data_IF_007734437676
#
_entry.id   IF_007734437676
#
_cell.length_a   1.000
_cell.length_b   1.000
_cell.length_c   1.000
_cell.angle_alpha   90.00
_cell.angle_beta   90.00
_cell.angle_gamma   90.00
#
_symmetry.space_group_name_H-M   'P 1'
#
loop_
_entity.id
_entity.type
_entity.pdbx_description
1 polymer ?
#
# COMPACT_ATOMS: atom_id res chain seq x y z
N UNK A 1 -31.48 5.29 -15.04
CA UNK A 1 -30.11 5.55 -15.32
C UNK A 1 -29.86 4.70 -16.50
N UNK A 2 -29.54 5.29 -17.52
CA UNK A 2 -28.84 4.15 -18.36
C UNK A 2 -27.52 3.11 -18.15
N UNK A 3 -27.18 2.18 -18.81
CA UNK A 3 -26.03 1.22 -17.93
C UNK A 3 -24.64 2.05 -18.21
N UNK A 4 -24.67 2.89 -19.03
CA UNK A 4 -23.06 3.69 -19.29
C UNK A 4 -23.26 4.50 -19.11
N UNK A 5 -24.38 5.13 -18.32
CA UNK A 5 -24.42 6.41 -17.44
C UNK A 5 -24.04 6.24 -16.09
N UNK A 6 -24.16 5.30 -15.80
CA UNK A 6 -24.46 4.42 -14.18
C UNK A 6 -22.62 3.93 -14.68
N UNK A 7 -21.58 3.71 -15.44
CA UNK A 7 -20.66 3.23 -15.67
C UNK A 7 -19.70 4.27 -15.06
N UNK A 8 -20.10 5.55 -16.33
CA UNK A 8 -19.72 6.72 -16.12
C UNK A 8 -19.32 7.45 -15.09
N UNK A 9 -20.67 7.38 -13.97
CA UNK A 9 -20.67 8.15 -13.14
C UNK A 9 -19.69 7.55 -12.05
N UNK A 10 -19.34 6.00 -11.87
CA UNK A 10 -18.12 5.04 -11.11
C UNK A 10 -17.32 6.01 -11.59
N UNK A 11 -16.44 5.76 -12.72
CA UNK A 11 -14.80 6.22 -13.44
C UNK A 11 -15.40 7.71 -12.76
N UNK A 12 -15.73 8.83 -13.34
CA UNK A 12 -15.57 10.14 -13.00
C UNK A 12 -16.01 10.53 -11.75
N UNK A 13 -15.49 11.17 -10.55
CA UNK A 13 -15.89 11.33 -9.02
C UNK A 13 -16.74 12.57 -9.02
N UNK A 14 -16.59 13.81 -10.12
CA UNK A 14 -17.66 14.82 -10.54
C UNK A 14 -18.98 13.99 -10.88
N UNK A 15 -19.32 13.27 -11.53
CA UNK A 15 -20.36 12.77 -12.18
C UNK A 15 -21.19 11.83 -11.34
N UNK A 16 -20.24 11.43 -10.01
CA UNK A 16 -20.38 10.52 -9.49
C UNK A 16 -21.36 11.06 -8.07
N UNK A 17 -20.82 12.68 -7.74
CA UNK A 17 -21.20 13.51 -7.00
C UNK A 17 -22.64 14.29 -7.45
N UNK A 18 -22.89 14.84 -8.64
CA UNK A 18 -24.20 15.05 -9.36
C UNK A 18 -24.96 14.00 -9.26
N UNK A 19 -24.79 12.61 -9.02
CA UNK A 19 -25.98 11.51 -9.49
C UNK A 19 -26.17 11.30 -7.82
N UNK A 20 -28.03 11.66 -8.17
CA UNK A 20 -28.81 11.29 -6.84
C UNK A 20 -29.24 10.34 -6.34
N UNK A 21 -28.87 8.83 -7.08
CA UNK A 21 -29.30 7.49 -6.65
C UNK A 21 -28.37 6.52 -7.90
N UNK A 22 -27.36 5.94 -7.32
CA UNK A 22 -26.13 5.17 -8.26
C UNK A 22 -26.75 4.50 -7.41
N UNK A 23 -27.11 2.76 -8.35
CA UNK A 23 -26.96 1.45 -7.58
C UNK A 23 -25.88 1.12 -6.99
N UNK A 24 -25.55 0.41 -5.84
CA UNK A 24 -24.80 -0.53 -5.17
C UNK A 24 -23.38 -0.65 -6.09
N UNK A 25 -22.64 -0.19 -5.56
CA UNK A 25 -20.79 -0.69 -6.60
C UNK A 25 -20.99 -1.96 -6.27
N UNK A 26 -20.35 -2.61 -7.44
CA UNK A 26 -20.04 -4.31 -7.44
C UNK A 26 -18.80 -4.28 -6.45
N UNK A 27 -18.16 -3.77 -6.92
CA UNK A 27 -16.60 -3.75 -5.95
C UNK A 27 -16.89 -3.83 -4.25
N UNK A 28 -18.37 -3.61 -3.99
CA UNK A 28 -19.08 -3.65 -2.26
C UNK A 28 -18.82 -2.34 -1.84
N UNK A 29 -19.03 -1.90 -0.63
CA UNK A 29 -18.76 -1.01 0.09
C UNK A 29 -17.26 -0.41 -0.02
N UNK A 30 -17.57 0.94 0.27
CA UNK A 30 -15.97 1.74 0.19
C UNK A 30 -15.30 1.40 1.01
N UNK A 31 -14.01 0.60 1.18
CA UNK A 31 -13.28 0.66 2.50
C UNK A 31 -13.13 2.23 2.78
N UNK A 32 -13.80 2.24 3.96
CA UNK A 32 -13.58 3.52 5.04
C UNK A 32 -12.29 3.56 5.37
N UNK A 33 -11.81 5.20 5.55
CA UNK A 33 -10.77 5.47 6.06
C UNK A 33 -10.88 4.82 7.56
N UNK A 34 -10.15 3.40 7.81
CA UNK A 34 -9.82 3.37 9.01
C UNK A 34 -9.26 4.34 9.66
N UNK A 35 -9.61 4.92 11.06
CA UNK A 35 -9.49 5.59 11.40
C UNK A 35 -7.80 5.34 12.01
N UNK A 36 -6.91 5.94 12.83
CA UNK A 36 -5.52 5.33 13.23
C UNK A 36 -5.52 4.46 14.39
N UNK A 37 -6.54 4.58 14.83
CA UNK A 37 -6.45 3.46 16.11
C UNK A 37 -7.34 2.32 15.79
N UNK A 38 -8.09 2.16 14.56
CA UNK A 38 -8.36 0.83 14.04
C UNK A 38 -7.56 0.39 13.00
N UNK A 39 -6.32 1.49 12.55
CA UNK A 39 -5.51 0.98 11.52
C UNK A 39 -4.37 0.48 12.71
N UNK A 40 -4.29 0.85 13.81
CA UNK A 40 -3.25 0.39 14.70
C UNK A 40 -3.81 -1.25 15.32
N UNK A 41 -4.91 -1.36 15.27
CA UNK A 41 -5.56 -2.38 15.49
C UNK A 41 -4.78 -3.55 14.57
N UNK A 42 -5.72 -3.14 13.43
CA UNK A 42 -5.34 -4.49 12.42
C UNK A 42 -3.93 -4.67 12.04
N UNK A 43 -2.59 -3.55 12.11
CA UNK A 43 -1.85 -3.33 11.55
C UNK A 43 -0.66 -3.94 12.69
N UNK A 44 -1.54 -4.49 14.00
CA UNK A 44 -0.76 -4.73 15.13
C UNK A 44 -0.17 -4.09 16.05
N UNK A 45 -0.36 -2.53 15.98
CA UNK A 45 0.68 -1.69 16.69
C UNK A 45 2.09 -1.57 16.95
N UNK A 46 2.47 -2.51 15.90
CA UNK A 46 4.03 -3.02 16.48
C UNK A 46 4.73 -1.72 15.33
N UNK A 47 5.73 -0.73 15.88
CA UNK A 47 6.52 -0.20 16.25
C UNK A 47 7.14 -1.48 15.06
N UNK A 48 7.61 -1.40 14.07
CA UNK A 48 8.99 -2.11 13.26
C UNK A 48 10.00 -1.03 13.97
N UNK A 49 10.11 -1.72 15.06
CA UNK A 49 11.95 -1.51 15.70
C UNK A 49 12.93 -2.09 14.79
N UNK A 50 13.11 -0.58 14.20
CA UNK A 50 15.03 -0.74 13.23
C UNK A 50 16.23 -1.43 14.05
N UNK A 51 15.91 -1.66 14.86
CA UNK A 51 16.81 -2.19 16.10
C UNK A 51 16.84 -4.00 15.92
N UNK A 52 15.47 -5.04 15.82
CA UNK A 52 15.13 -5.49 15.69
C UNK A 52 14.95 -6.35 13.80
N UNK A 53 15.44 -5.73 13.17
CA UNK A 53 16.13 -5.25 11.92
C UNK A 53 16.92 -6.57 12.18
N UNK A 54 16.95 -7.83 11.72
CA UNK A 54 17.97 -8.70 12.07
C UNK A 54 19.27 -8.13 10.49
N UNK A 55 20.69 -7.39 11.58
CA UNK A 55 21.59 -6.50 10.53
C UNK A 55 22.07 -7.61 9.64
N UNK A 56 21.46 -7.95 8.31
CA UNK A 56 21.41 -8.50 7.28
C UNK A 56 22.86 -9.43 7.12
N UNK A 57 23.05 -10.42 8.29
CA UNK A 57 24.61 -10.46 7.98
C UNK A 57 25.09 -11.19 7.24
N UNK A 58 24.22 -11.14 6.04
CA UNK A 58 24.63 -11.24 4.54
C UNK A 58 24.80 -10.41 3.75
N UNK A 59 24.46 -8.64 4.23
CA UNK A 59 24.45 -7.75 3.25
C UNK A 59 25.98 -7.16 3.82
N UNK A 60 26.61 -7.13 4.98
CA UNK A 60 27.75 -6.44 5.96
C UNK A 60 28.74 -7.78 5.57
N UNK A 61 28.84 -9.21 4.67
CA UNK A 61 29.44 -9.98 4.31
C UNK A 61 29.72 -9.89 3.26
N UNK A 62 28.66 -9.67 2.32
CA UNK A 62 28.95 -8.92 0.86
C UNK A 62 29.35 -8.32 0.59
N UNK A 63 29.35 -7.06 1.53
CA UNK A 63 29.76 -5.91 0.84
C UNK A 63 31.30 -5.87 0.82
N UNK A 64 31.49 -6.34 2.26
CA UNK A 64 33.29 -6.55 2.59
C UNK A 64 33.88 -7.70 1.59
N UNK A 65 32.92 -8.48 1.71
CA UNK A 65 33.88 -9.53 0.45
C UNK A 65 34.04 -8.78 -1.10
N UNK A 66 32.60 -8.22 -1.14
CA UNK A 66 32.77 -7.98 -2.91
C UNK A 66 33.81 -6.60 -2.60
N UNK A 67 33.87 -5.85 -1.81
CA UNK A 67 35.32 -4.77 -1.83
C UNK A 67 36.52 -5.32 -1.94
N UNK A 68 36.60 -6.99 -1.11
CA UNK A 68 38.28 -7.10 -1.12
C UNK A 68 38.07 -7.55 -2.62
N UNK A 69 37.46 -8.37 -2.85
CA UNK A 69 37.63 -9.16 -4.25
C UNK A 69 37.70 -8.12 -5.07
N UNK A 70 37.24 -6.76 -5.25
CA UNK A 70 37.21 -5.68 -6.37
C UNK A 70 38.73 -5.16 -6.20
N UNK A 71 39.28 -4.57 -4.93
CA UNK A 71 40.62 -4.31 -5.05
C UNK A 71 41.65 -5.48 -5.14
N UNK A 72 41.54 -6.58 -5.01
CA UNK A 72 42.70 -7.78 -5.43
C UNK A 72 42.40 -7.90 -6.74
N UNK A 73 41.11 -7.95 -7.41
CA UNK A 73 41.27 -8.27 -8.99
C UNK A 73 41.53 -7.07 -9.88
N UNK A 74 41.32 -5.60 -9.83
CA UNK A 74 42.00 -4.68 -10.05
C UNK A 74 43.39 -4.64 -9.89
#
# INVERSE_FOLDING_TARGET
MTREAVVQAWKNPEARAAATELPAHPAGPALVELGDETLQEIIGRGDVQAETTPFCVGFAVGLSIGVVLSVVKC
#
